data_IF_396970588605
#
_entry.id   IF_396970588605
#
_cell.length_a   1.000
_cell.length_b   1.000
_cell.length_c   1.000
_cell.angle_alpha   90.00
_cell.angle_beta   90.00
_cell.angle_gamma   90.00
#
_symmetry.space_group_name_H-M   'P 1'
#
loop_
_entity.id
_entity.type
_entity.pdbx_description
1 polymer ?
#
# COMPACT_ATOMS: atom_id res chain seq x y z
N UNK A 1 18.90 1.36 -10.92
CA UNK A 1 18.76 2.26 -11.57
C UNK A 1 17.04 1.84 -12.23
N UNK A 2 16.23 2.91 -11.63
CA UNK A 2 14.88 2.78 -12.06
C UNK A 2 14.58 2.49 -13.91
N UNK A 3 14.03 0.90 -13.99
CA UNK A 3 14.04 1.24 -15.68
C UNK A 3 12.90 2.57 -16.28
N UNK A 4 12.20 2.47 -15.82
CA UNK A 4 11.48 3.80 -16.37
C UNK A 4 11.50 5.44 -16.09
N UNK A 5 11.39 5.84 -16.96
CA UNK A 5 11.12 7.78 -17.18
C UNK A 5 10.33 8.14 -15.65
N UNK A 6 10.22 9.24 -14.94
CA UNK A 6 9.11 9.85 -14.42
C UNK A 6 7.65 10.13 -14.91
N UNK A 7 7.82 10.24 -16.28
CA UNK A 7 6.30 10.01 -17.28
C UNK A 7 5.81 8.64 -16.85
N UNK A 8 6.77 7.79 -17.74
CA UNK A 8 6.07 6.24 -17.60
C UNK A 8 5.88 5.44 -16.06
N UNK A 9 6.52 6.03 -14.90
CA UNK A 9 6.04 5.84 -13.36
C UNK A 9 4.68 6.37 -13.44
N UNK A 10 4.84 7.36 -14.05
CA UNK A 10 2.73 7.80 -13.41
C UNK A 10 2.40 7.33 -14.38
N UNK A 11 2.56 6.80 -15.77
CA UNK A 11 1.79 6.33 -16.83
C UNK A 11 1.29 5.12 -15.86
N UNK A 12 1.97 4.31 -15.51
CA UNK A 12 2.31 2.92 -14.52
C UNK A 12 1.45 2.87 -13.51
N UNK A 13 1.49 4.36 -13.10
CA UNK A 13 1.03 3.77 -11.49
C UNK A 13 -1.17 4.87 -11.71
N UNK A 14 -0.88 5.33 -13.03
CA UNK A 14 -2.52 5.39 -13.10
C UNK A 14 -3.09 4.69 -13.31
N UNK A 15 -2.67 3.88 -14.53
CA UNK A 15 -2.94 2.60 -14.88
C UNK A 15 -3.43 1.24 -14.09
N UNK A 16 -2.30 1.16 -13.30
CA UNK A 16 -2.71 0.22 -11.85
C UNK A 16 -3.70 0.54 -10.81
N UNK A 17 -3.70 1.93 -10.68
CA UNK A 17 -5.02 2.25 -9.91
C UNK A 17 -6.30 1.86 -10.75
N UNK A 18 -6.39 2.54 -11.84
CA UNK A 18 -7.40 2.07 -12.85
C UNK A 18 -7.76 0.71 -12.72
N UNK A 19 -6.66 -0.25 -13.02
CA UNK A 19 -7.16 -1.81 -13.07
C UNK A 19 -7.25 -2.24 -11.76
N UNK A 20 -6.67 -2.08 -10.73
CA UNK A 20 -7.00 -1.98 -9.12
C UNK A 20 -8.49 -1.98 -8.94
N UNK A 21 -8.85 -0.68 -9.36
CA UNK A 21 -10.36 -0.38 -9.21
C UNK A 21 -11.31 -1.07 -9.61
N UNK A 22 -11.08 -1.59 -11.05
CA UNK A 22 -11.75 -2.30 -11.64
C UNK A 22 -12.29 -3.80 -11.28
N UNK A 23 -10.38 -4.33 -10.59
CA UNK A 23 -10.96 -5.56 -10.22
C UNK A 23 -11.51 -5.90 -8.98
N UNK A 24 -11.45 -4.57 -7.94
CA UNK A 24 -11.43 -5.13 -6.56
C UNK A 24 -13.09 -4.72 -6.45
N UNK A 25 -12.82 -3.59 -7.01
CA UNK A 25 -14.76 -2.45 -6.51
C UNK A 25 -16.23 -3.69 -6.86
N UNK A 26 -17.13 -3.67 -5.88
CA UNK A 26 -18.03 -4.41 -6.50
C UNK A 26 -17.63 -6.07 -6.01
N UNK A 27 -16.42 -6.45 -5.51
CA UNK A 27 -15.91 -7.95 -4.69
C UNK A 27 -16.44 -7.68 -3.47
N UNK A 28 -16.89 -8.88 -2.83
CA UNK A 28 -17.20 -9.25 -1.85
C UNK A 28 -15.79 -10.53 -1.06
N UNK A 29 -15.50 -10.21 -0.03
CA UNK A 29 -14.98 -11.88 0.70
C UNK A 29 -13.66 -12.12 -0.35
N UNK A 30 -12.77 -10.69 -0.23
CA UNK A 30 -11.12 -10.89 -0.66
C UNK A 30 -10.18 -10.65 -0.13
N UNK A 31 -8.87 -11.22 -0.53
CA UNK A 31 -7.56 -11.00 -0.17
C UNK A 31 -7.03 -10.13 -0.75
N UNK A 32 -6.45 -8.85 -1.12
CA UNK A 32 -5.61 -7.92 -1.75
C UNK A 32 -4.29 -8.10 -1.54
N UNK A 33 -3.27 -7.90 -2.47
CA UNK A 33 -1.70 -7.14 -2.28
C UNK A 33 -1.76 -5.79 -2.45
N UNK A 34 -0.99 -5.17 -1.81
CA UNK A 34 -1.01 -3.94 -1.90
C UNK A 34 -2.39 -3.40 -1.79
N UNK A 35 -2.37 -1.78 -0.89
CA UNK A 35 -3.66 -1.41 -0.62
C UNK A 35 -4.01 -0.38 -1.80
N UNK A 36 -5.13 0.82 -1.70
CA UNK A 36 -5.08 1.75 -2.32
C UNK A 36 -3.81 2.79 -1.67
N UNK A 37 -3.85 2.51 -0.48
CA UNK A 37 -2.92 3.34 -0.03
C UNK A 37 -1.41 3.46 -0.18
N UNK A 38 -1.20 2.58 -0.41
CA UNK A 38 0.45 1.71 -1.02
C UNK A 38 0.32 2.46 -2.36
N UNK A 39 -0.77 3.11 -3.26
CA UNK A 39 -0.45 3.46 -4.51
C UNK A 39 -0.60 4.86 -4.52
N UNK A 40 -1.19 5.45 -3.09
CA UNK A 40 -1.04 7.04 -2.80
C UNK A 40 0.30 7.39 -2.69
N UNK A 41 1.23 5.93 -1.83
CA UNK A 41 2.21 6.54 -1.27
C UNK A 41 3.06 6.32 -2.12
N UNK A 42 3.39 5.73 -3.25
CA UNK A 42 4.27 5.25 -4.27
C UNK A 42 4.16 6.74 -5.38
N UNK A 43 2.41 7.15 -5.23
CA UNK A 43 1.89 8.11 -5.93
C UNK A 43 3.39 9.60 -5.49
N UNK A 44 2.71 9.65 -3.89
CA UNK A 44 4.07 11.20 -3.50
C UNK A 44 5.03 10.70 -3.76
N UNK A 45 5.85 10.10 -3.21
CA UNK A 45 7.48 9.29 -2.66
C UNK A 45 7.87 9.01 -4.16
N UNK A 46 7.45 9.00 -5.57
CA UNK A 46 7.97 8.44 -6.55
C UNK A 46 7.60 9.20 -7.85
N UNK A 47 6.37 8.96 -8.18
CA UNK A 47 5.70 9.44 -9.13
C UNK A 47 5.52 11.15 -9.29
N UNK A 48 5.35 11.48 -8.47
CA UNK A 48 4.76 13.04 -8.77
C UNK A 48 5.96 13.75 -7.53
N UNK A 49 6.83 12.84 -7.79
CA UNK A 49 8.31 13.75 -6.50
C UNK A 49 8.70 15.30 -7.68
N UNK A 50 8.49 16.15 -6.74
CA UNK A 50 8.84 17.41 -8.02
C UNK A 50 8.03 18.33 -8.93
N UNK A 51 6.56 17.56 -8.69
CA UNK A 51 5.19 17.77 -9.74
C UNK A 51 4.55 18.63 -8.61
N UNK A 52 3.78 19.43 -8.84
CA UNK A 52 2.87 20.60 -8.44
C UNK A 52 2.10 19.75 -7.08
N UNK A 53 1.75 20.55 -6.47
CA UNK A 53 0.80 20.25 -5.08
C UNK A 53 -0.75 19.77 -5.64
N UNK A 54 -1.49 19.94 -7.01
CA UNK A 54 -1.80 19.41 -7.73
C UNK A 54 -2.06 17.94 -8.15
N UNK A 55 -1.17 17.95 -9.33
CA UNK A 55 -0.39 16.82 -9.21
C UNK A 55 -0.32 15.56 -8.40
N UNK A 56 -0.08 15.85 -6.89
CA UNK A 56 0.42 15.52 -5.68
C UNK A 56 -0.98 15.14 -5.39
N UNK A 57 -2.20 15.45 -5.78
CA UNK A 57 -3.14 15.02 -5.28
C UNK A 57 -4.27 14.32 -5.83
N UNK A 58 -4.08 14.46 -7.28
CA UNK A 58 -4.70 13.48 -8.07
C UNK A 58 -5.18 12.21 -7.70
N UNK A 59 -4.08 12.03 -7.16
CA UNK A 59 -4.32 9.87 -6.57
C UNK A 59 -5.05 9.46 -5.35
N UNK A 60 -4.94 11.18 -4.23
CA UNK A 60 -5.33 11.05 -2.74
C UNK A 60 -6.53 11.02 -2.89
N UNK A 61 -7.49 12.16 -3.38
CA UNK A 61 -8.90 11.71 -2.67
C UNK A 61 -9.68 10.28 -2.83
N UNK A 62 -9.47 9.79 -4.35
CA UNK A 62 -9.70 8.28 -4.83
C UNK A 62 -8.91 7.48 -3.76
N UNK A 63 -7.57 7.10 -3.80
CA UNK A 63 -6.96 6.32 -3.24
C UNK A 63 -7.90 6.14 -1.41
N UNK A 64 -8.02 7.40 -1.08
CA UNK A 64 -8.22 7.30 0.35
C UNK A 64 -9.78 6.97 0.58
N UNK A 65 -10.60 7.37 -0.20
CA UNK A 65 -12.26 6.46 -1.04
C UNK A 65 -12.24 4.96 -0.81
N UNK A 66 -11.79 4.74 -1.42
CA UNK A 66 -11.26 3.10 -1.52
C UNK A 66 -10.64 2.55 -0.73
N UNK A 67 -9.32 3.52 0.00
CA UNK A 67 -8.94 2.47 0.96
C UNK A 67 -9.50 2.21 1.91
N UNK A 68 -10.70 2.89 2.02
CA UNK A 68 -11.57 2.77 3.44
C UNK A 68 -12.67 1.77 3.04
N UNK A 69 -12.81 1.58 1.66
CA UNK A 69 -13.79 0.39 1.22
C UNK A 69 -13.51 -1.21 2.25
N UNK A 70 -11.90 -1.32 2.48
CA UNK A 70 -11.61 -2.63 3.39
C UNK A 70 -11.88 -2.54 4.62
N UNK A 71 -12.42 -3.65 5.20
CA UNK A 71 -12.83 -4.30 6.58
C UNK A 71 -11.16 -3.65 7.22
N UNK A 72 -10.39 -4.62 6.94
CA UNK A 72 -8.84 -4.56 7.66
C UNK A 72 -7.77 -4.31 6.65
N UNK A 73 -6.76 -3.78 7.53
CA UNK A 73 -5.27 -3.65 6.72
C UNK A 73 -4.35 -4.02 7.30
N UNK A 74 -3.95 -5.26 6.43
CA UNK A 74 -2.82 -5.81 7.30
C UNK A 74 -1.29 -4.72 7.10
N UNK A 75 -0.47 -3.84 8.33
CA UNK A 75 0.48 -2.79 7.36
C UNK A 75 1.84 -4.19 8.30
N UNK A 76 2.65 -4.03 7.25
CA UNK A 76 4.22 -4.49 7.56
C UNK A 76 4.97 -3.95 7.39
N UNK A 77 5.74 -3.48 8.14
CA UNK A 77 6.67 -1.82 8.06
C UNK A 77 7.86 -2.81 7.62
N UNK A 78 8.32 -1.68 6.87
CA UNK A 78 9.68 -1.93 6.51
C UNK A 78 11.00 -2.44 7.61
N UNK A 79 11.97 -2.65 6.92
CA UNK A 79 12.79 -3.20 8.07
C UNK A 79 12.29 -4.85 8.92
N UNK A 80 11.80 -4.75 9.13
CA UNK A 80 10.89 -6.36 10.10
C UNK A 80 11.04 -7.20 9.32
N UNK A 81 11.30 -7.11 8.16
CA UNK A 81 11.85 -8.21 7.18
C UNK A 81 12.92 -8.12 6.31
N UNK A 82 13.66 -8.70 6.39
CA UNK A 82 15.09 -8.36 5.95
C UNK A 82 14.84 -7.92 4.34
N UNK A 83 15.46 -6.90 3.86
CA UNK A 83 15.15 -6.86 2.23
C UNK A 83 15.75 -7.95 1.37
N UNK A 84 15.50 -8.66 0.31
CA UNK A 84 16.15 -9.38 -0.64
C UNK A 84 16.24 -8.85 -2.22
N UNK A 85 17.29 -8.65 -2.36
CA UNK A 85 17.35 -8.38 -3.59
C UNK A 85 16.95 -9.54 -4.62
N UNK A 86 15.78 -9.49 -5.40
CA UNK A 86 15.20 -9.92 -6.28
C UNK A 86 15.37 -10.00 -7.68
N UNK A 87 16.10 -8.62 -7.89
CA UNK A 87 16.28 -7.72 -9.43
C UNK A 87 15.16 -6.97 -9.99
N UNK A 88 14.13 -7.17 -9.59
CA UNK A 88 13.02 -6.49 -9.84
C UNK A 88 12.38 -4.96 -8.36
N UNK A 89 12.64 -5.10 -7.98
CA UNK A 89 12.47 -4.10 -6.89
C UNK A 89 14.24 -2.86 -6.81
N UNK A 90 13.82 -1.89 -6.63
CA UNK A 90 14.69 -0.74 -6.26
C UNK A 90 15.46 -0.93 -5.42
N UNK A 91 17.36 -1.33 -5.49
CA UNK A 91 17.67 -1.61 -4.04
C UNK A 91 17.81 -0.77 -3.17
N UNK A 92 17.37 0.84 -3.29
CA UNK A 92 17.30 1.70 -2.55
C UNK A 92 16.34 1.85 -1.09
N UNK A 93 17.17 1.70 0.11
CA UNK A 93 16.86 1.28 0.91
C UNK A 93 15.91 2.09 1.90
N UNK A 94 16.66 3.84 1.21
CA UNK A 94 16.15 4.82 2.04
C UNK A 94 14.46 4.87 1.26
N UNK A 95 14.72 5.01 -0.07
CA UNK A 95 13.61 5.23 -1.13
C UNK A 95 12.39 4.19 -0.45
N UNK A 96 12.56 3.16 -0.02
CA UNK A 96 11.29 2.04 0.62
C UNK A 96 10.99 2.46 1.83
N UNK A 97 12.24 3.04 2.87
CA UNK A 97 11.64 4.10 4.28
C UNK A 97 10.81 5.01 4.11
N UNK A 98 11.35 5.68 2.79
CA UNK A 98 10.39 7.11 2.99
C UNK A 98 8.70 6.91 1.82
N UNK A 99 8.56 5.02 1.67
CA UNK A 99 7.28 4.60 1.35
C UNK A 99 6.41 4.54 2.62
N UNK A 100 7.43 3.91 2.93
CA UNK A 100 6.89 3.14 4.35
C UNK A 100 6.58 3.47 5.29
N UNK A 101 6.88 5.26 5.87
CA UNK A 101 6.56 6.00 6.50
C UNK A 101 5.39 6.51 5.74
N UNK A 102 4.96 7.11 4.43
CA UNK A 102 3.87 7.68 3.74
C UNK A 102 2.54 6.87 4.26
N UNK A 103 2.65 5.27 3.98
CA UNK A 103 1.70 4.58 3.93
C UNK A 103 1.36 4.41 5.99
N UNK A 104 2.81 4.53 6.59
CA UNK A 104 1.80 4.91 7.81
C UNK A 104 1.30 6.20 8.24
N UNK A 105 1.80 7.19 7.73
CA UNK A 105 0.99 8.14 7.88
C UNK A 105 -0.30 8.75 7.21
N UNK A 106 -0.31 7.65 5.93
CA UNK A 106 -1.25 8.19 5.40
C UNK A 106 -2.93 6.93 6.30
N UNK A 107 -2.39 5.92 6.69
CA UNK A 107 -3.36 5.10 7.31
C UNK A 107 -3.53 5.78 8.41
N UNK A 108 -2.46 6.38 9.33
CA UNK A 108 -3.06 7.27 10.28
C UNK A 108 -3.96 8.61 9.91
N UNK A 109 -3.37 9.62 9.00
CA UNK A 109 -4.06 10.47 8.60
C UNK A 109 -5.51 10.12 8.09
N UNK A 110 -5.87 9.30 7.26
CA UNK A 110 -7.49 8.74 7.11
C UNK A 110 -8.07 7.53 7.72
N UNK A 111 -7.43 7.91 9.10
CA UNK A 111 -8.04 6.95 10.08
C UNK A 111 -8.47 5.55 9.47
N UNK A 112 -7.58 4.53 8.85
CA UNK A 112 -7.60 3.40 8.48
C UNK A 112 -7.71 2.44 9.26
N UNK A 113 -8.40 1.52 9.85
CA UNK A 113 -8.51 0.23 10.32
C UNK A 113 -7.17 -1.04 10.10
N UNK A 114 -6.09 -0.43 10.62
CA UNK A 114 -5.18 -1.50 10.25
C UNK A 114 -4.46 -2.34 11.44
N UNK A 115 -3.97 -3.41 11.45
CA UNK A 115 -3.06 -4.24 12.12
C UNK A 115 -1.21 -4.41 12.16
N UNK A 116 -0.85 -3.61 12.77
CA UNK A 116 1.00 -4.09 12.61
C UNK A 116 1.52 -5.03 12.80
N UNK A 117 1.91 -5.93 11.66
CA UNK A 117 2.94 -6.92 11.64
C UNK A 117 4.02 -7.06 12.39
N UNK A 118 4.55 -6.53 13.32
CA UNK A 118 5.94 -5.79 13.61
C UNK A 118 6.84 -6.79 14.23
N UNK A 119 6.46 -8.17 13.40
CA UNK A 119 7.27 -9.04 13.97
C UNK A 119 8.41 -9.88 12.95
N UNK A 120 9.20 -10.36 12.92
CA UNK A 120 10.38 -10.42 11.69
C UNK A 120 9.66 -12.07 11.91
N UNK A 121 8.79 -13.33 12.55
CA UNK A 121 8.77 -14.77 12.36
C UNK A 121 7.25 -14.47 11.40
N UNK A 122 7.46 -15.35 10.27
CA UNK A 122 6.78 -15.77 9.22
C UNK A 122 5.11 -15.71 10.42
N UNK A 123 5.49 -17.57 10.88
CA UNK A 123 4.09 -17.85 11.38
C UNK A 123 3.60 -17.18 12.90
N UNK A 124 4.34 -16.32 13.19
CA UNK A 124 3.32 -15.22 14.09
C UNK A 124 2.81 -14.15 13.24
N UNK A 125 2.99 -13.81 12.35
CA UNK A 125 2.43 -12.57 11.35
C UNK A 125 1.27 -13.55 10.77
N UNK A 126 1.27 -14.90 10.34
CA UNK A 126 -0.20 -15.77 9.80
C UNK A 126 -0.86 -16.08 11.09
N UNK A 127 -0.38 -16.42 12.05
CA UNK A 127 -1.18 -16.07 12.92
C UNK A 127 -2.46 -15.30 13.66
N UNK A 128 -1.25 -13.97 13.34
CA UNK A 128 -2.05 -12.98 13.68
C UNK A 128 -3.29 -12.29 12.71
N UNK A 129 -2.82 -12.34 11.59
CA UNK A 129 -3.72 -12.59 9.94
C UNK A 129 -5.21 -13.32 10.55
N UNK A 130 -4.27 -14.86 10.52
CA UNK A 130 -5.62 -15.75 11.10
C UNK A 130 -6.64 -15.29 12.01
N UNK A 131 -6.27 -15.11 13.19
CA UNK A 131 -6.81 -14.41 14.34
C UNK A 131 -7.67 -13.34 13.83
N UNK A 132 -7.26 -11.91 13.73
CA UNK A 132 -8.22 -11.31 12.94
C UNK A 132 -9.26 -11.41 12.04
N UNK A 133 -9.00 -12.36 10.97
CA UNK A 133 -9.97 -12.75 9.79
C UNK A 133 -10.86 -13.47 10.80
N UNK A 134 -10.70 -14.44 11.32
CA UNK A 134 -11.86 -15.51 11.77
C UNK A 134 -12.49 -14.26 12.82
N UNK A 135 -12.38 -13.18 13.21
CA UNK A 135 -13.19 -12.27 14.34
C UNK A 135 -14.27 -11.35 13.06
N UNK A 136 -13.60 -11.09 12.11
CA UNK A 136 -14.41 -10.40 10.82
C UNK A 136 -15.46 -11.53 10.65
N UNK A 137 -15.27 -12.58 10.03
CA UNK A 137 -16.22 -13.79 9.83
C UNK A 137 -17.21 -14.04 10.74
N UNK A 138 -16.90 -13.82 11.93
CA UNK A 138 -17.97 -14.48 13.08
C UNK A 138 -18.93 -13.10 13.53
N UNK A 139 -18.67 -12.19 12.69
CA UNK A 139 -19.25 -10.64 13.14
C UNK A 139 -20.30 -10.25 11.62
N UNK A 140 -20.06 -10.84 10.57
CA UNK A 140 -20.89 -11.14 9.72
C UNK A 140 -22.09 -12.15 10.13
#
# INVERSE_FOLDING_TARGET
MDPMTPEETRYFQLTYFIRKLYGERGRSSFVTERSFVDIAAYWMERDTLGCSQFEQRILMDPCEMEAKSYEIHFYLPFDVVPFQSDGWRSEDLDFHRRVDRRIHSLLEAWKINYVTLATPSHTERIETVLRHLRRISASQ
#
